data_IF_397924050971
#
_entry.id   IF_397924050971
#
_cell.length_a   1.000
_cell.length_b   1.000
_cell.length_c   1.000
_cell.angle_alpha   90.00
_cell.angle_beta   90.00
_cell.angle_gamma   90.00
#
_symmetry.space_group_name_H-M   'P 1'
#
loop_
_entity.id
_entity.type
_entity.pdbx_description
1 polymer ?
#
# COMPACT_ATOMS: atom_id res chain seq x y z
N UNK A 1 18.39 6.67 -16.21
CA UNK A 1 17.70 7.17 -14.56
C UNK A 1 15.91 6.81 -14.86
N UNK A 2 16.05 5.89 -14.03
CA UNK A 2 14.38 5.41 -14.08
C UNK A 2 13.74 6.60 -13.39
N UNK A 3 12.65 6.79 -13.53
CA UNK A 3 12.18 7.91 -12.64
C UNK A 3 11.41 7.56 -11.35
N UNK A 4 11.75 8.16 -10.35
CA UNK A 4 11.52 8.34 -8.92
C UNK A 4 9.72 7.77 -8.72
N UNK A 5 9.73 6.63 -8.20
CA UNK A 5 8.72 6.02 -7.56
C UNK A 5 7.30 7.13 -6.66
N UNK A 6 6.43 7.26 -7.14
CA UNK A 6 5.48 7.66 -5.92
C UNK A 6 5.28 7.09 -4.70
N UNK A 7 6.07 8.08 -3.79
CA UNK A 7 5.69 7.63 -2.36
C UNK A 7 4.50 6.99 -2.58
N UNK A 8 4.30 5.76 -1.82
CA UNK A 8 3.42 4.72 -0.79
C UNK A 8 2.87 5.39 0.07
N UNK A 9 1.19 5.57 -0.42
CA UNK A 9 0.58 6.37 1.25
C UNK A 9 0.21 5.06 1.70
N UNK A 10 -0.74 5.03 3.04
CA UNK A 10 -1.11 4.20 4.06
C UNK A 10 -2.19 3.32 3.34
N UNK A 11 -2.55 3.35 2.58
CA UNK A 11 -3.61 2.16 1.73
C UNK A 11 -2.91 1.44 1.24
N UNK A 12 -2.15 1.78 -0.14
CA UNK A 12 -1.32 1.16 -0.65
C UNK A 12 -0.32 -0.07 0.15
N UNK A 13 0.17 0.97 0.99
CA UNK A 13 1.25 -0.41 2.02
C UNK A 13 -0.08 -1.51 2.21
N UNK A 14 -0.97 -0.75 2.88
CA UNK A 14 -1.96 -2.06 3.38
C UNK A 14 -2.96 -3.22 2.62
N UNK A 15 -3.13 -2.35 1.14
CA UNK A 15 -3.23 -3.20 0.23
C UNK A 15 -2.44 -4.13 -0.47
N UNK A 16 -1.49 -4.01 -0.73
CA UNK A 16 -0.56 -4.37 -0.85
C UNK A 16 -0.21 -5.77 0.04
N UNK A 17 0.17 -5.50 1.52
CA UNK A 17 0.25 -6.72 2.77
C UNK A 17 -1.01 -7.25 3.03
N UNK A 18 -2.12 -6.96 2.57
CA UNK A 18 -3.29 -8.47 2.52
C UNK A 18 -3.47 -8.68 1.04
N UNK A 19 -2.81 -7.91 -0.20
CA UNK A 19 -2.33 -9.39 -1.09
C UNK A 19 -1.46 -9.86 -1.18
N UNK A 20 -0.65 -10.08 -0.18
CA UNK A 20 0.50 -10.70 0.04
C UNK A 20 0.12 -11.95 0.75
N UNK A 21 -0.76 -11.74 1.81
CA UNK A 21 -1.44 -13.08 3.06
C UNK A 21 -1.75 -14.00 1.68
N UNK A 22 -1.75 -15.13 2.85
CA UNK A 22 -1.85 -16.56 2.15
C UNK A 22 -3.21 -16.82 2.37
N UNK A 23 -4.58 -16.29 2.29
CA UNK A 23 -6.13 -15.91 2.04
C UNK A 23 -6.04 -15.36 0.98
N UNK A 24 -5.41 -14.61 1.01
CA UNK A 24 -5.39 -13.56 -0.50
C UNK A 24 -4.93 -14.12 -1.69
N UNK A 25 -3.64 -14.77 -1.60
CA UNK A 25 -2.62 -15.44 -2.13
C UNK A 25 -3.54 -16.75 -3.21
N UNK A 26 -4.20 -17.50 -2.07
CA UNK A 26 -4.65 -18.73 -2.25
C UNK A 26 -6.21 -18.42 -3.04
N UNK A 27 -6.90 -17.14 -2.88
CA UNK A 27 -8.21 -16.95 -3.60
C UNK A 27 -7.88 -16.04 -5.41
N UNK A 28 -6.07 -16.12 -5.25
CA UNK A 28 -6.25 -15.55 -6.59
C UNK A 28 -5.32 -16.46 -7.33
N UNK A 29 -5.09 -17.46 -7.08
CA UNK A 29 -4.45 -18.35 -7.26
C UNK A 29 -5.71 -19.41 -7.97
N UNK A 30 -6.73 -19.85 -6.96
CA UNK A 30 -8.13 -20.58 -7.06
C UNK A 30 -8.79 -19.97 -8.47
N UNK A 31 -8.66 -18.44 -8.20
CA UNK A 31 -9.82 -17.94 -8.62
C UNK A 31 -8.77 -16.77 -9.61
N UNK A 32 -8.00 -17.15 -11.30
CA UNK A 32 -7.62 -16.02 -11.82
C UNK A 32 -8.24 -15.05 -12.36
N UNK A 33 -8.88 -14.70 -11.70
CA UNK A 33 -10.18 -13.80 -12.04
C UNK A 33 -10.57 -12.80 -10.82
N UNK A 34 -10.21 -13.24 -9.62
CA UNK A 34 -10.47 -12.82 -8.46
C UNK A 34 -9.46 -11.91 -8.31
N UNK A 35 -9.19 -10.70 -9.42
CA UNK A 35 -8.62 -9.23 -8.62
C UNK A 35 -9.87 -8.70 -7.15
N UNK A 36 -8.45 -8.77 -6.70
CA UNK A 36 -9.49 -7.65 -5.19
C UNK A 36 -9.50 -6.52 -5.52
N UNK A 37 -11.29 -5.99 -5.79
CA UNK A 37 -11.50 -5.17 -6.07
C UNK A 37 -10.80 -3.75 -5.39
N UNK A 38 -10.67 -2.85 -5.54
CA UNK A 38 -9.62 -1.86 -4.58
C UNK A 38 -11.15 -1.46 -3.34
N UNK A 39 -12.93 -1.75 -4.36
CA UNK A 39 -13.35 -1.54 -3.19
C UNK A 39 -13.90 -2.49 -2.32
N UNK A 40 -13.61 -4.22 -1.85
CA UNK A 40 -13.34 -4.55 -0.74
C UNK A 40 -12.19 -4.45 -0.08
N UNK A 41 -11.10 -4.16 -0.51
CA UNK A 41 -10.05 -3.42 0.35
C UNK A 41 -10.27 -2.54 0.76
N UNK A 42 -10.90 -1.59 0.32
CA UNK A 42 -11.44 -0.62 0.72
C UNK A 42 -12.48 -0.96 1.90
N UNK A 43 -13.89 -1.52 2.29
CA UNK A 43 -14.41 -1.89 3.14
C UNK A 43 -13.48 -2.55 4.36
N UNK A 44 -12.61 -3.46 4.12
CA UNK A 44 -11.89 -4.23 5.05
C UNK A 44 -10.87 -2.93 5.95
N UNK A 45 -10.37 -2.17 4.67
CA UNK A 45 -9.77 -0.63 5.93
C UNK A 45 -10.53 0.01 6.76
N UNK A 46 -11.82 0.16 6.48
CA UNK A 46 -12.99 0.53 7.02
C UNK A 46 -13.02 0.42 8.47
N UNK A 47 -13.34 -1.52 8.16
CA UNK A 47 -13.76 -1.95 9.36
C UNK A 47 -11.99 -2.24 10.14
N UNK A 48 -11.02 -2.09 9.56
CA UNK A 48 -10.10 -2.91 10.41
C UNK A 48 -9.65 -1.80 11.90
N UNK A 49 -8.97 -2.54 12.52
CA UNK A 49 -9.12 -2.21 13.87
C UNK A 49 -7.89 -1.10 14.09
N UNK A 50 -8.36 0.38 15.32
CA UNK A 50 -7.30 0.96 15.59
C UNK A 50 -5.90 0.73 15.50
N UNK A 51 -5.61 -0.46 16.15
CA UNK A 51 -4.41 -0.60 16.59
C UNK A 51 -3.91 -1.40 14.97
N UNK A 52 -4.28 -1.92 13.85
CA UNK A 52 -3.81 -2.24 12.54
C UNK A 52 -3.96 -0.93 12.05
N UNK A 53 -4.59 0.15 12.27
CA UNK A 53 -4.40 1.38 11.45
C UNK A 53 -3.14 2.04 12.15
N UNK A 54 -2.74 2.27 12.88
CA UNK A 54 -1.92 3.11 14.02
C UNK A 54 -0.80 2.40 13.43
N UNK A 55 -0.47 0.72 12.89
CA UNK A 55 0.64 -0.37 12.60
C UNK A 55 1.01 0.94 11.51
N UNK A 56 -0.10 0.90 10.61
CA UNK A 56 0.02 1.66 9.22
C UNK A 56 0.16 2.60 9.33
N UNK A 57 -0.05 3.55 9.85
CA UNK A 57 0.35 4.59 10.32
C UNK A 57 1.76 5.40 10.62
N UNK A 58 2.22 4.24 11.46
CA UNK A 58 3.52 3.89 11.45
C UNK A 58 4.61 3.84 10.43
N UNK A 59 4.15 2.97 9.13
CA UNK A 59 4.44 2.45 8.23
C UNK A 59 4.70 3.30 7.70
N UNK A 60 3.76 3.88 7.07
CA UNK A 60 3.69 5.63 6.16
C UNK A 60 4.55 6.39 6.28
N UNK A 61 5.05 6.64 7.77
CA UNK A 61 6.00 7.88 8.35
C UNK A 61 7.42 7.66 8.31
N UNK A 62 7.59 5.62 8.35
CA UNK A 62 8.43 5.26 7.90
C UNK A 62 9.26 5.64 6.30
N UNK A 63 8.20 5.27 5.44
CA UNK A 63 7.99 5.31 3.95
C UNK A 63 8.40 6.60 3.43
N UNK A 64 7.74 7.70 4.20
CA UNK A 64 8.35 9.00 3.98
C UNK A 64 9.72 9.34 4.33
N UNK A 65 9.96 8.67 5.52
CA UNK A 65 11.35 9.44 5.83
C UNK A 65 12.72 8.72 4.86
N UNK A 66 12.00 7.38 4.51
CA UNK A 66 13.33 6.37 3.89
C UNK A 66 13.17 7.36 1.78
N UNK A 67 11.38 7.38 1.71
CA UNK A 67 11.74 8.08 0.80
C UNK A 67 12.25 9.60 0.71
N UNK A 68 12.13 10.59 1.30
CA UNK A 68 13.05 11.59 2.02
C UNK A 68 14.50 11.43 1.20
N UNK A 69 14.74 10.24 2.26
CA UNK A 69 16.09 10.42 2.41
C UNK A 69 17.31 9.64 0.76
N UNK A 70 15.95 8.58 0.13
CA UNK A 70 16.69 8.54 -1.07
C UNK A 70 16.61 9.60 -2.05
N UNK A 71 15.57 10.08 -2.38
CA UNK A 71 15.29 11.22 -3.69
C UNK A 71 15.10 12.82 -3.00
N UNK A 72 15.31 12.58 -1.52
CA UNK A 72 15.14 14.32 -1.26
C UNK A 72 14.36 15.41 -1.08
N UNK A 73 14.36 16.16 -0.57
CA UNK A 73 12.75 17.17 -0.09
C UNK A 73 12.04 17.39 -1.35
N UNK A 74 13.39 17.84 -2.61
CA UNK A 74 12.66 18.05 -3.32
C UNK A 74 11.69 17.04 -4.41
N UNK A 75 11.42 16.18 -4.26
CA UNK A 75 10.82 15.28 -5.04
C UNK A 75 9.83 15.80 -5.41
N UNK A 76 9.35 15.78 -6.58
CA UNK A 76 8.25 15.86 -7.45
C UNK A 76 7.57 15.23 -8.25
N UNK A 77 6.74 14.58 -8.11
CA UNK A 77 6.16 13.24 -8.93
C UNK A 77 5.95 13.82 -10.47
N UNK A 78 6.24 13.39 -10.99
CA UNK A 78 5.51 14.55 -12.22
C UNK A 78 3.96 13.46 -12.51
N UNK A 79 3.08 14.08 -13.53
CA UNK A 79 1.84 13.81 -13.59
C UNK A 79 1.80 12.99 -14.94
N UNK A 80 1.23 11.87 -14.91
CA UNK A 80 1.71 11.16 -16.35
C UNK A 80 0.31 11.89 -16.86
#
# INVERSE_FOLDING_TARGET
FEKPPRLQNIFILYRRNKSASPEFKNKLKVDRKVKLTSKEIGILWKNETEEVKKLFYALERMAKKKHREIYGDNYKPERK
#
